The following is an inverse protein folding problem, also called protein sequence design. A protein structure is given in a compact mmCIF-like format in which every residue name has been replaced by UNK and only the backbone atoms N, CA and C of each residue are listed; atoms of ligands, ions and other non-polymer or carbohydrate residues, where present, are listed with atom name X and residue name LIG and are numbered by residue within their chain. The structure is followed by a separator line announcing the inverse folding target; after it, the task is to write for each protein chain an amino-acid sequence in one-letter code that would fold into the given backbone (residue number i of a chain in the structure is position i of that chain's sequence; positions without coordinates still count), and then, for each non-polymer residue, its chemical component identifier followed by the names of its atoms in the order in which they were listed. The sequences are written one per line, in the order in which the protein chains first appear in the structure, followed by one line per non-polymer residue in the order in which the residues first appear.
data_IF_678865928890
#
_entry.id   IF_678865928890
#
_cell.length_a   1.000
_cell.length_b   1.000
_cell.length_c   1.000
_cell.angle_alpha   90.00
_cell.angle_beta   90.00
_cell.angle_gamma   90.00
#
_symmetry.space_group_name_H-M   'P 1'
#
loop_
_entity.id
_entity.type
_entity.pdbx_description
1 polymer ?
#
# COMPACT_ATOMS: atom_id res chain seq x y z
N UNK A 1 -5.03 -8.81 8.14
CA UNK A 1 -3.26 -7.90 8.90
C UNK A 1 -3.51 -6.87 8.67
N UNK A 2 -3.49 -5.98 9.89
CA UNK A 2 -3.41 -4.83 10.03
C UNK A 2 -2.54 -4.43 10.64
N UNK A 3 -1.91 -3.55 10.25
CA UNK A 3 -0.77 -3.12 10.88
C UNK A 3 -0.54 -1.39 11.78
N UNK A 4 -0.26 -0.82 12.46
CA UNK A 4 0.02 0.31 13.16
C UNK A 4 0.99 0.65 13.61
N UNK A 5 0.83 2.16 13.38
CA UNK A 5 2.07 3.21 14.31
C UNK A 5 1.21 4.31 15.01
N UNK A 6 1.45 3.69 16.41
CA UNK A 6 0.91 4.80 17.54
C UNK A 6 1.39 5.42 18.12
N UNK A 7 1.43 6.38 18.56
CA UNK A 7 2.45 7.16 19.39
C UNK A 7 1.25 8.55 20.47
N UNK A 8 1.95 8.35 22.21
CA UNK A 8 1.25 8.60 23.17
C UNK A 8 -0.34 8.36 22.65
N UNK A 9 -0.37 6.96 22.66
CA UNK A 9 -1.90 6.42 22.96
C UNK A 9 -2.74 6.75 21.68
N UNK A 10 -2.28 7.56 20.61
CA UNK A 10 -3.20 7.92 18.98
C UNK A 10 -2.34 7.07 18.05
N UNK A 11 -3.37 6.29 17.37
CA UNK A 11 -3.08 5.80 15.86
C UNK A 11 -2.24 7.27 14.70
N UNK A 12 -1.11 6.83 14.66
CA UNK A 12 -0.67 8.20 13.35
C UNK A 12 -0.61 7.74 12.16
N UNK A 13 -0.83 6.17 11.77
CA UNK A 13 -0.21 5.65 10.61
C UNK A 13 -1.34 3.95 10.54
N UNK A 14 -0.94 3.45 9.37
CA UNK A 14 -1.87 2.30 9.30
C UNK A 14 -1.76 1.70 7.93
N UNK A 15 -1.70 0.68 7.86
CA UNK A 15 -1.41 -0.68 6.76
C UNK A 15 -2.56 -1.63 6.90
N UNK A 16 -3.62 -1.62 5.68
CA UNK A 16 -4.41 -2.88 5.77
C UNK A 16 -4.09 -3.83 4.79
N UNK A 17 -3.58 -5.42 5.10
CA UNK A 17 -3.38 -6.10 4.20
C UNK A 17 -5.05 -7.49 4.13
N UNK A 18 -4.70 -7.54 3.10
CA UNK A 18 -5.76 -8.65 2.73
C UNK A 18 -4.81 -9.61 1.72
N UNK A 19 -5.17 -11.14 2.06
CA UNK A 19 -4.34 -12.48 1.48
C UNK A 19 -5.59 -13.61 0.78
N UNK A 20 -5.01 -13.62 -0.58
CA UNK A 20 -5.92 -14.10 -1.31
C UNK A 20 -5.55 -15.24 -1.69
N UNK A 21 -5.98 -16.31 -0.45
CA UNK A 21 -5.38 -17.36 -1.11
C UNK A 21 -5.46 -17.95 -1.69
N UNK A 22 -6.51 -18.22 -3.17
CA UNK A 22 -6.28 -18.65 -4.25
C UNK A 22 -5.89 -18.74 -5.10
N UNK A 23 -4.85 -17.26 -5.01
CA UNK A 23 -4.25 -16.48 -5.88
C UNK A 23 -2.73 -16.43 -5.23
N UNK A 24 -2.53 -16.48 -3.66
CA UNK A 24 -1.35 -16.15 -3.29
C UNK A 24 -1.17 -14.77 -3.73
N UNK A 25 -1.87 -13.74 -3.41
CA UNK A 25 -1.49 -12.10 -3.60
C UNK A 25 -1.60 -11.98 -2.48
N UNK A 26 -0.57 -10.77 -1.67
CA UNK A 26 -1.12 -9.82 -1.09
C UNK A 26 -1.18 -8.27 -1.61
N UNK A 27 -2.61 -7.89 -0.97
CA UNK A 27 -3.03 -6.68 -1.45
C UNK A 27 -3.32 -5.65 -0.41
N UNK A 28 -2.21 -4.85 -0.85
CA UNK A 28 -2.47 -3.62 0.24
C UNK A 28 -3.97 -3.23 -0.08
N UNK A 29 -4.96 -3.18 1.13
CA UNK A 29 -6.45 -2.86 0.89
C UNK A 29 -6.63 -0.96 1.25
N UNK A 30 -5.76 -0.68 1.76
CA UNK A 30 -5.81 0.88 2.37
C UNK A 30 -4.10 1.22 3.21
N UNK A 31 -3.68 2.16 3.26
CA UNK A 31 -2.73 2.14 3.56
C UNK A 31 -2.66 4.14 4.16
N UNK A 32 -2.45 4.30 4.95
CA UNK A 32 -2.22 6.43 5.18
C UNK A 32 -1.28 6.45 6.67
N UNK A 33 -1.20 7.43 6.50
CA UNK A 33 -0.53 8.89 7.62
C UNK A 33 -1.22 9.42 8.17
N UNK A 34 -1.30 10.18 9.24
CA UNK A 34 -2.13 10.95 9.38
C UNK A 34 -1.17 12.28 9.41
N UNK A 35 -1.77 13.85 8.45
CA UNK A 35 -1.67 14.48 7.91
C UNK A 35 -0.32 15.04 8.71
N UNK A 36 -0.27 15.13 10.05
CA UNK A 36 0.55 15.45 11.05
C UNK A 36 1.81 15.29 11.53
N UNK A 37 1.82 13.52 10.72
CA UNK A 37 2.87 12.84 10.88
C UNK A 37 3.62 12.70 9.28
N UNK A 38 3.28 13.30 8.49
CA UNK A 38 4.10 13.09 6.93
C UNK A 38 5.22 13.63 7.52
N UNK A 39 6.37 13.08 6.50
CA UNK A 39 7.88 13.50 6.68
C UNK A 39 8.75 12.88 7.27
N UNK A 40 8.17 11.86 8.43
CA UNK A 40 8.57 11.04 9.37
C UNK A 40 9.18 9.31 8.67
N UNK A 41 8.77 9.29 7.44
CA UNK A 41 9.12 7.80 7.29
C UNK A 41 8.10 6.93 6.99
N UNK A 42 6.87 7.27 8.01
CA UNK A 42 6.06 6.19 8.05
C UNK A 42 5.46 5.31 7.34
N UNK A 43 5.20 5.92 6.14
CA UNK A 43 4.64 5.25 4.93
C UNK A 43 6.39 4.28 4.64
N UNK A 44 6.97 4.40 4.63
CA UNK A 44 8.38 3.75 4.40
C UNK A 44 8.69 2.43 4.95
N UNK A 45 8.00 2.88 6.33
CA UNK A 45 8.29 1.76 7.56
C UNK A 45 7.05 0.84 7.45
N UNK A 46 5.62 1.10 7.03
CA UNK A 46 4.61 0.55 6.69
C UNK A 46 5.25 -0.15 5.45
N UNK A 47 5.54 0.11 4.22
CA UNK A 47 6.12 -0.75 3.13
C UNK A 47 6.81 -1.81 3.50
N UNK A 48 7.72 -1.42 4.53
CA UNK A 48 8.81 -2.44 4.65
C UNK A 48 8.31 -3.70 5.72
N UNK A 49 7.29 -3.54 6.07
CA UNK A 49 6.57 -4.27 7.26
C UNK A 49 5.97 -5.14 6.51
N UNK A 50 5.33 -4.49 5.53
CA UNK A 50 4.20 -5.08 4.00
C UNK A 50 4.96 -6.37 3.31
N UNK A 51 6.26 -5.94 2.76
CA UNK A 51 6.91 -6.69 1.98
C UNK A 51 7.46 -8.08 3.25
N UNK A 52 8.19 -7.71 4.22
CA UNK A 52 7.89 -8.80 5.50
C UNK A 52 6.70 -9.71 5.41
N UNK A 53 5.35 -9.09 5.62
CA UNK A 53 4.32 -10.01 5.38
C UNK A 53 4.54 -11.37 4.15
N UNK A 54 4.46 -10.23 3.29
CA UNK A 54 4.85 -11.07 1.80
C UNK A 54 5.27 -12.53 1.98
N UNK A 55 6.85 -11.89 2.29
CA UNK A 55 7.63 -12.55 2.11
C UNK A 55 7.21 -14.07 3.28
N UNK A 56 6.97 -13.94 4.47
CA UNK A 56 6.11 -14.25 5.20
C UNK A 56 5.28 -15.33 5.35
N UNK A 57 4.53 -14.57 4.16
CA UNK A 57 2.79 -15.79 3.74
C UNK A 57 3.10 -16.22 2.29
N UNK A 58 4.53 -16.49 1.89
CA UNK A 58 4.85 -16.22 0.53
C UNK A 58 4.18 -15.88 -0.43
N UNK A 59 4.06 -14.83 -0.14
CA UNK A 59 2.72 -14.04 -1.44
C UNK A 59 3.85 -14.27 -2.80
N UNK A 60 3.12 -14.52 -4.07
CA UNK A 60 4.01 -14.28 -5.27
C UNK A 60 3.89 -12.80 -5.97
N UNK A 61 2.57 -12.14 -5.54
CA UNK A 61 3.40 -10.59 -5.44
C UNK A 61 2.23 -10.00 -4.38
N UNK A 62 2.63 -8.15 -4.46
CA UNK A 62 2.24 -7.62 -3.29
C UNK A 62 1.25 -6.51 -4.52
N UNK A 63 -0.10 -6.41 -4.63
CA UNK A 63 -0.74 -5.53 -5.49
C UNK A 63 -1.31 -4.68 -5.00
N UNK A 64 -1.51 -2.94 -5.45
CA UNK A 64 -2.45 -2.11 -5.04
C UNK A 64 -3.07 -1.71 -5.80
N UNK A 65 -4.07 -0.73 -5.44
CA UNK A 65 -4.81 0.24 -6.25
C UNK A 65 -4.08 2.00 -6.04
N UNK A 66 -3.86 3.09 -6.75
CA UNK A 66 -3.22 4.05 -5.75
C UNK A 66 -4.01 5.45 -6.72
N UNK A 67 -4.83 6.25 -6.21
CA UNK A 67 -5.35 7.00 -7.41
C UNK A 67 -4.23 7.78 -8.00
N UNK A 68 -4.60 8.02 -9.23
CA UNK A 68 -3.75 8.48 -10.19
C UNK A 68 -2.85 10.13 -10.16
N UNK A 69 -3.47 10.84 -9.04
CA UNK A 69 -3.15 12.16 -8.38
C UNK A 69 -2.36 11.77 -7.51
N UNK A 70 -2.19 10.97 -6.72
CA UNK A 70 -1.34 10.57 -6.00
C UNK A 70 -0.34 10.52 -5.97
N UNK A 71 0.39 11.35 -6.56
CA UNK A 71 2.14 11.59 -6.86
C UNK A 71 2.99 10.98 -5.94
N UNK A 72 3.05 11.42 -4.50
CA UNK A 72 4.22 10.72 -3.68
C UNK A 72 3.57 9.75 -3.00
N UNK A 73 2.56 9.22 -3.36
CA UNK A 73 2.17 7.28 -2.88
C UNK A 73 2.98 6.71 -3.85
N UNK A 74 2.29 7.02 -5.49
CA UNK A 74 3.17 6.40 -6.77
C UNK A 74 4.89 6.52 -6.14
N UNK A 75 5.07 7.27 -6.29
CA UNK A 75 6.61 7.73 -5.69
C UNK A 75 7.15 6.77 -4.65
N UNK A 76 5.97 6.63 -3.63
CA UNK A 76 6.90 5.40 -2.68
C UNK A 76 6.98 4.15 -2.67
N UNK A 77 5.74 3.63 -3.73
CA UNK A 77 5.55 2.21 -4.28
C UNK A 77 6.93 1.47 -5.12
N UNK A 78 7.07 2.57 -5.94
CA UNK A 78 7.79 2.54 -7.44
C UNK A 78 9.20 2.73 -6.51
N UNK A 79 9.59 3.32 -5.24
CA UNK A 79 11.05 3.15 -4.72
C UNK A 79 11.27 2.08 -4.33
N UNK A 80 9.93 1.24 -3.72
CA UNK A 80 9.92 0.13 -3.30
C UNK A 80 9.87 -1.59 -4.00
N UNK A 81 9.80 -1.12 -5.39
CA UNK A 81 9.49 -2.45 -6.46
C UNK A 81 8.55 -2.29 -6.80
N UNK A 82 7.33 -1.93 -7.00
CA UNK A 82 6.33 -1.48 -7.87
C UNK A 82 6.31 -1.07 -9.27
N UNK A 83 5.43 -1.87 -9.93
CA UNK A 83 5.49 -1.47 -11.39
C UNK A 83 4.23 -1.07 -11.77
N UNK A 84 3.63 -0.27 -12.24
CA UNK A 84 2.03 -0.03 -12.78
C UNK A 84 2.12 -0.99 -13.93
N UNK A 85 0.91 -2.00 -13.66
CA UNK A 85 0.70 -2.67 -14.60
C UNK A 85 -1.05 -2.44 -15.57
N UNK A 86 -1.60 -1.52 -15.16
CA UNK A 86 -2.87 -1.21 -16.03
C UNK A 86 -3.32 -0.07 -15.35
N UNK A 87 -4.49 0.73 -15.28
CA UNK A 87 -5.55 1.61 -15.59
C UNK A 87 -6.82 1.22 -14.77
N UNK A 88 -7.61 1.43 -13.97
CA UNK A 88 -8.99 1.07 -13.44
C UNK A 88 -9.73 2.32 -13.47
N UNK A 89 -10.47 2.37 -14.93
CA UNK A 89 -11.01 4.16 -14.90
C UNK A 89 -12.47 4.00 -14.14
N UNK A 90 -12.55 5.63 -13.50
CA UNK A 90 -13.41 5.93 -12.72
C UNK A 90 -13.89 4.83 -10.88
N UNK A 91 -12.29 4.69 -10.95
CA UNK A 91 -12.34 3.89 -9.59
C UNK A 91 -12.89 4.47 -8.41
N UNK A 92 -12.57 5.29 -8.31
CA UNK A 92 -12.91 6.17 -6.98
C UNK A 92 -14.21 7.33 -6.78
N UNK A 93 -14.93 7.43 -6.16
CA UNK A 93 -16.11 8.18 -5.81
C UNK A 93 -16.33 9.10 -6.40
N UNK A 94 -15.06 9.81 -6.71
CA UNK A 94 -14.61 11.25 -7.13
C UNK A 94 -14.42 11.28 -9.19
N UNK A 95 -15.01 10.14 -9.73
CA UNK A 95 -14.39 9.75 -10.78
C UNK A 95 -13.04 9.64 -11.33
N UNK A 96 -12.20 9.35 -10.39
CA UNK A 96 -10.63 9.36 -10.53
C UNK A 96 -10.20 8.02 -10.89
N UNK A 97 -9.66 7.87 -11.44
CA UNK A 97 -9.07 6.24 -12.15
C UNK A 97 -7.83 5.84 -11.28
N UNK A 98 -7.77 4.78 -11.06
CA UNK A 98 -6.84 4.37 -10.39
C UNK A 98 -5.85 4.07 -11.10
N UNK A 99 -4.64 3.79 -10.68
CA UNK A 99 -3.09 2.81 -11.11
C UNK A 99 -3.25 1.39 -10.26
N UNK A 100 -3.18 0.34 -11.36
CA UNK A 100 -2.75 -0.61 -10.71
C UNK A 100 -1.53 -1.18 -10.84
N UNK A 101 -1.13 -1.09 -9.54
CA UNK A 101 0.63 -1.67 -9.30
C UNK A 101 0.75 -2.87 -8.54
N UNK A 102 1.74 -3.66 -9.11
CA UNK A 102 2.03 -4.67 -8.59
C UNK A 102 3.60 -4.83 -8.32
N UNK A 103 4.08 -5.54 -6.89
CA UNK A 103 5.48 -5.74 -6.62
C UNK A 103 5.89 -7.42 -6.52
N UNK A 104 6.16 -7.65 -7.49
CA UNK A 104 6.30 -9.25 -8.06
C UNK A 104 7.77 -9.63 -6.66
N UNK A 105 7.26 -10.89 -5.67
CA UNK A 105 8.18 -11.20 -4.96
C UNK A 105 9.33 -12.68 -5.36
#
# INVERSE_FOLDING_TARGET
TFYVVVEQERMIAYVSLLFHAGTRYLRIYSIAVHPDCRGRKLGQLLMERTIETALDCRAVKITLEVKESNTPAIKLYMKNGFIPVGVKPNYYHDGSDAIYMQRPM
#
